data_IF_165623633559
#
_entry.id   IF_165623633559
#
_cell.length_a   1.000
_cell.length_b   1.000
_cell.length_c   1.000
_cell.angle_alpha   90.00
_cell.angle_beta   90.00
_cell.angle_gamma   90.00
#
_symmetry.space_group_name_H-M   'P 1'
#
loop_
_entity.id
_entity.type
_entity.pdbx_description
1 polymer ?
#
# COMPACT_ATOMS: atom_id res chain seq x y z
N UNK A 1 -16.01 37.76 -19.70
CA UNK A 1 -16.95 36.68 -19.44
C UNK A 1 -15.93 35.09 -19.94
N UNK A 2 -15.11 34.33 -19.30
CA UNK A 2 -14.91 33.04 -20.15
C UNK A 2 -16.24 32.31 -19.98
N UNK A 3 -16.97 32.02 -21.12
CA UNK A 3 -17.74 30.95 -20.61
C UNK A 3 -17.16 29.16 -20.35
N UNK A 4 -16.74 28.79 -19.05
CA UNK A 4 -16.72 27.86 -18.71
C UNK A 4 -17.77 26.59 -18.60
N UNK A 5 -18.78 26.51 -19.93
CA UNK A 5 -20.03 25.71 -19.91
C UNK A 5 -19.21 25.00 -21.91
N UNK A 6 -19.40 23.64 -21.82
CA UNK A 6 -19.00 23.61 -22.87
C UNK A 6 -19.91 22.10 -22.93
N UNK A 7 -20.58 21.52 -24.38
CA UNK A 7 -21.16 20.31 -24.51
C UNK A 7 -20.21 19.07 -24.73
N UNK A 8 -20.46 18.32 -23.65
CA UNK A 8 -19.54 17.25 -23.59
C UNK A 8 -20.71 15.16 -23.49
N UNK A 9 -20.80 14.87 -24.03
CA UNK A 9 -21.24 13.34 -23.96
C UNK A 9 -22.85 14.21 -24.51
N UNK A 10 -23.23 15.36 -25.06
CA UNK A 10 -24.64 15.65 -25.73
C UNK A 10 -25.12 16.59 -24.63
N UNK A 11 -24.37 16.49 -23.49
CA UNK A 11 -24.96 17.89 -21.76
C UNK A 11 -23.89 19.02 -22.20
N UNK A 12 -24.74 19.63 -21.04
CA UNK A 12 -23.88 20.89 -20.64
C UNK A 12 -23.08 20.53 -19.48
N UNK A 13 -21.86 21.13 -19.61
CA UNK A 13 -20.64 20.68 -17.99
C UNK A 13 -19.97 21.73 -18.35
N UNK A 14 -19.63 22.13 -16.51
CA UNK A 14 -18.59 22.57 -16.27
C UNK A 14 -16.93 22.15 -16.23
N UNK A 15 -16.34 23.28 -17.11
CA UNK A 15 -14.83 23.20 -16.73
C UNK A 15 -14.31 24.27 -16.56
N UNK A 16 -12.99 23.69 -15.76
CA UNK A 16 -11.91 24.42 -14.80
C UNK A 16 -11.30 25.61 -16.17
N UNK A 17 -11.27 26.70 -15.38
CA UNK A 17 -10.23 27.99 -16.22
C UNK A 17 -9.07 26.81 -17.02
N UNK A 18 -8.40 25.69 -16.76
CA UNK A 18 -7.55 24.82 -17.62
C UNK A 18 -7.86 23.87 -18.31
N UNK A 19 -9.71 24.16 -18.65
CA UNK A 19 -10.25 23.13 -19.21
C UNK A 19 -10.30 22.05 -19.22
N UNK A 20 -10.21 21.32 -17.82
CA UNK A 20 -10.61 20.16 -17.25
C UNK A 20 -11.84 19.99 -17.19
N UNK A 21 -12.42 19.04 -17.40
CA UNK A 21 -14.08 18.50 -16.63
C UNK A 21 -13.84 18.67 -15.59
N UNK A 22 -15.17 19.20 -14.76
CA UNK A 22 -15.66 19.34 -13.56
C UNK A 22 -16.58 18.09 -13.59
N UNK A 23 -16.24 17.29 -12.34
CA UNK A 23 -17.13 16.25 -12.09
C UNK A 23 -18.16 16.71 -11.26
N UNK A 24 -19.34 16.11 -11.75
CA UNK A 24 -21.05 16.32 -11.16
C UNK A 24 -21.01 15.97 -9.41
N UNK A 25 -21.16 16.24 -8.37
CA UNK A 25 -21.87 15.93 -6.89
C UNK A 25 -21.74 14.76 -6.86
N UNK A 26 -22.68 13.85 -7.66
CA UNK A 26 -22.60 12.60 -7.80
C UNK A 26 -21.58 12.02 -8.15
N UNK A 27 -20.50 12.44 -9.56
CA UNK A 27 -19.48 11.68 -9.49
C UNK A 27 -18.56 12.15 -8.85
N UNK A 28 -17.99 13.09 -8.24
CA UNK A 28 -17.46 13.67 -7.08
C UNK A 28 -17.10 12.22 -5.84
N UNK A 29 -18.52 11.97 -5.19
CA UNK A 29 -19.24 11.18 -4.38
C UNK A 29 -18.26 9.70 -4.89
N UNK A 30 -19.01 9.44 -5.78
CA UNK A 30 -18.69 7.92 -6.38
C UNK A 30 -16.43 7.76 -6.27
N UNK A 31 -16.28 9.08 -7.43
CA UNK A 31 -14.52 9.23 -7.07
C UNK A 31 -14.08 8.87 -5.25
N UNK A 32 -14.51 9.92 -4.53
CA UNK A 32 -14.45 9.82 -3.17
C UNK A 32 -14.33 8.12 -2.60
N UNK A 33 -15.44 7.79 -2.88
CA UNK A 33 -16.13 6.16 -2.64
C UNK A 33 -14.98 5.56 -3.05
N UNK A 34 -14.87 5.22 -4.07
CA UNK A 34 -13.55 4.26 -4.52
C UNK A 34 -12.20 4.71 -4.13
N UNK A 35 -11.53 6.26 -3.86
CA UNK A 35 -10.50 6.96 -3.42
C UNK A 35 -10.27 6.14 -2.55
N UNK A 36 -11.14 6.09 -1.43
CA UNK A 36 -11.01 5.45 0.37
C UNK A 36 -11.32 4.26 0.01
N UNK A 37 -11.57 3.23 -0.81
CA UNK A 37 -11.80 2.19 -0.82
C UNK A 37 -9.98 1.33 -1.27
N UNK A 38 -9.89 2.22 -2.58
CA UNK A 38 -8.57 2.05 -3.02
C UNK A 38 -7.53 1.72 -1.47
N UNK A 39 -7.90 2.97 -1.25
CA UNK A 39 -6.44 3.61 0.33
C UNK A 39 -6.79 2.48 1.34
N UNK A 40 -7.78 1.91 1.49
CA UNK A 40 -8.13 0.81 2.37
C UNK A 40 -7.48 -0.68 2.09
N UNK A 41 -7.57 -0.78 0.64
CA UNK A 41 -6.92 -1.89 0.05
C UNK A 41 -5.43 -1.68 0.30
N UNK A 42 -4.92 -1.01 -0.25
CA UNK A 42 -3.44 -0.20 0.08
C UNK A 42 -2.83 -0.70 1.57
N UNK A 43 -3.46 -0.10 2.45
CA UNK A 43 -3.49 -0.15 3.93
C UNK A 43 -3.42 -1.43 4.12
N UNK A 44 -4.15 -2.63 3.84
CA UNK A 44 -4.48 -3.60 4.23
C UNK A 44 -3.07 -4.61 3.82
N UNK A 45 -3.13 -4.68 2.29
CA UNK A 45 -2.07 -5.13 1.64
C UNK A 45 -0.58 -4.88 2.40
N UNK A 46 -0.16 -3.69 2.88
CA UNK A 46 0.54 -2.92 4.06
C UNK A 46 1.02 -3.92 4.77
N UNK A 47 -0.11 -3.80 5.62
CA UNK A 47 -0.42 -4.78 7.24
C UNK A 47 0.59 -6.01 6.60
N UNK A 48 -0.63 -6.60 5.76
CA UNK A 48 0.09 -7.92 5.58
C UNK A 48 1.74 -8.40 5.21
N UNK A 49 1.78 -7.68 4.32
CA UNK A 49 3.54 -7.81 3.82
C UNK A 49 4.42 -7.53 5.09
N UNK A 50 4.02 -6.29 6.27
CA UNK A 50 5.40 -6.29 7.56
C UNK A 50 4.66 -7.78 8.29
N UNK A 51 3.52 -8.02 8.19
CA UNK A 51 3.05 -9.20 9.49
C UNK A 51 3.90 -10.28 8.86
N UNK A 52 3.93 -10.41 7.37
CA UNK A 52 5.08 -11.84 7.00
C UNK A 52 6.39 -11.51 6.74
N UNK A 53 6.85 -10.44 6.66
CA UNK A 53 7.97 -9.96 7.05
C UNK A 53 8.44 -10.48 8.77
N UNK A 54 7.38 -10.03 9.23
CA UNK A 54 7.75 -10.13 10.79
C UNK A 54 8.15 -11.78 11.10
N UNK A 55 7.11 -12.33 10.13
CA UNK A 55 7.02 -14.06 10.67
C UNK A 55 8.31 -14.58 9.82
N UNK A 56 8.55 -14.02 8.87
CA UNK A 56 10.07 -14.88 8.44
C UNK A 56 11.32 -14.64 9.38
N UNK A 57 11.21 -12.93 9.45
CA UNK A 57 12.49 -13.06 10.44
C UNK A 57 12.83 -13.32 12.07
N UNK A 58 11.25 -14.05 12.84
CA UNK A 58 11.33 -15.00 13.51
C UNK A 58 11.59 -15.87 13.21
N UNK A 59 10.91 -16.95 12.39
CA UNK A 59 11.71 -18.34 12.11
C UNK A 59 13.42 -18.09 12.07
N UNK A 60 13.48 -16.99 10.77
CA UNK A 60 15.15 -16.77 10.66
C UNK A 60 15.70 -17.08 12.21
N UNK A 61 15.52 -16.06 13.51
CA UNK A 61 15.94 -16.63 14.70
C UNK A 61 15.70 -17.62 15.19
N UNK A 62 14.93 -17.88 14.69
CA UNK A 62 14.79 -19.64 15.70
C UNK A 62 15.24 -20.76 14.76
N UNK A 63 15.78 -20.52 13.89
CA UNK A 63 16.67 -21.12 13.03
C UNK A 63 18.01 -20.82 13.24
N UNK A 64 18.66 -19.89 14.02
CA UNK A 64 19.69 -19.17 14.23
C UNK A 64 20.52 -19.63 15.49
N UNK A 65 19.12 -19.63 16.04
CA UNK A 65 18.99 -20.27 17.64
C UNK A 65 19.34 -21.98 17.53
N UNK A 66 18.49 -22.56 17.08
CA UNK A 66 18.61 -23.51 17.09
C UNK A 66 19.84 -24.57 16.59
N UNK A 67 20.78 -23.65 15.39
CA UNK A 67 22.16 -23.80 15.04
C UNK A 67 23.10 -23.41 15.72
N UNK A 68 23.00 -22.59 16.20
CA UNK A 68 23.93 -22.47 17.35
C UNK A 68 24.22 -22.86 18.39
N UNK A 69 22.97 -23.25 19.16
CA UNK A 69 22.80 -24.71 20.28
C UNK A 69 23.77 -25.74 19.52
N UNK A 70 23.09 -26.38 18.36
CA UNK A 70 24.30 -27.58 17.90
C UNK A 70 25.31 -27.34 17.94
N UNK A 71 25.77 -26.52 17.24
CA UNK A 71 27.54 -25.83 17.06
C UNK A 71 27.88 -25.85 18.28
N UNK A 72 27.34 -25.34 19.21
CA UNK A 72 27.85 -25.10 20.33
C UNK A 72 28.08 -26.79 21.49
N UNK A 73 26.94 -27.67 20.84
CA UNK A 73 26.78 -29.23 21.34
C UNK A 73 28.06 -29.94 20.54
N UNK A 74 28.18 -29.61 19.52
CA UNK A 74 29.43 -29.92 18.75
C UNK A 74 30.86 -29.35 19.04
N UNK A 75 30.89 -28.99 20.02
CA UNK A 75 32.51 -28.08 20.55
C UNK A 75 32.88 -26.58 20.15
N UNK A 76 31.94 -26.34 19.19
CA UNK A 76 32.20 -25.60 17.93
C UNK A 76 31.79 -24.21 18.99
N UNK A 77 32.69 -23.37 18.81
CA UNK A 77 31.84 -21.62 19.53
C UNK A 77 31.31 -21.04 18.58
N UNK A 78 30.09 -20.66 18.11
CA UNK A 78 30.06 -19.51 17.27
C UNK A 78 29.95 -18.43 16.88
N UNK A 79 30.26 -18.00 18.42
CA UNK A 79 30.67 -16.11 19.39
C UNK A 79 31.94 -16.12 18.86
N UNK A 80 33.31 -16.95 18.61
CA UNK A 80 33.98 -16.78 18.09
C UNK A 80 34.88 -16.66 16.70
N UNK A 81 33.42 -17.18 15.26
CA UNK A 81 33.47 -16.76 14.12
C UNK A 81 32.59 -15.68 13.80
N UNK A 82 32.17 -14.75 14.25
CA UNK A 82 31.05 -13.83 13.93
C UNK A 82 32.03 -12.63 14.39
#
# INVERSE_FOLDING_TARGET
MTENNRIYADKFRYFSPKGQLIPTPVEAAILEKHAKESERQQKELALQQKEHERQQKELALQKIEQLTARLRELGINPDETL
#
